data_IF_404836748397
#
_entry.id   IF_404836748397
#
_cell.length_a   1.000
_cell.length_b   1.000
_cell.length_c   1.000
_cell.angle_alpha   90.00
_cell.angle_beta   90.00
_cell.angle_gamma   90.00
#
_symmetry.space_group_name_H-M   'P 1'
#
loop_
_entity.id
_entity.type
_entity.pdbx_description
1 polymer ?
#
# COMPACT_ATOMS: atom_id res chain seq x y z
N UNK A 1 -27.24 -3.98 5.15
CA UNK A 1 -26.32 -3.42 4.67
C UNK A 1 -26.06 -3.81 2.91
N UNK A 2 -25.46 -4.75 2.72
CA UNK A 2 -25.49 -5.15 0.99
C UNK A 2 -26.29 -5.18 0.42
N UNK A 3 -27.66 -5.31 0.58
CA UNK A 3 -28.69 -5.47 -0.18
C UNK A 3 -29.44 -4.34 -0.14
N UNK A 4 -29.24 -3.53 0.78
CA UNK A 4 -29.96 -2.10 1.00
C UNK A 4 -29.33 -0.56 0.29
N UNK A 5 -28.10 -1.48 -0.60
CA UNK A 5 -27.10 -0.35 -1.11
C UNK A 5 -27.93 -0.79 -2.57
N UNK A 6 -28.53 -1.64 -3.17
CA UNK A 6 -28.03 -2.81 -4.52
C UNK A 6 -26.60 -3.33 -4.78
N UNK A 7 -26.61 -4.01 -3.73
CA UNK A 7 -24.89 -4.73 -3.82
C UNK A 7 -25.59 -6.10 -3.68
N UNK A 8 -25.68 -6.67 -5.50
CA UNK A 8 -25.51 -7.94 -5.74
C UNK A 8 -24.61 -8.77 -5.26
N UNK A 9 -22.88 -8.73 -5.24
CA UNK A 9 -21.98 -8.99 -5.37
C UNK A 9 -20.83 -8.58 -3.98
N UNK A 10 -20.43 -9.54 -3.03
CA UNK A 10 -19.42 -8.92 -2.21
C UNK A 10 -18.30 -9.64 -2.47
N UNK A 11 -17.02 -8.99 -2.24
CA UNK A 11 -16.02 -10.31 -2.08
C UNK A 11 -15.05 -9.88 -0.72
N UNK A 12 -14.63 -11.22 -0.37
CA UNK A 12 -14.01 -10.89 1.08
C UNK A 12 -12.71 -11.91 0.63
N UNK A 13 -11.45 -11.14 0.79
CA UNK A 13 -10.29 -11.98 0.61
C UNK A 13 -9.93 -13.46 1.28
N UNK A 14 -10.76 -14.02 2.27
CA UNK A 14 -10.70 -14.88 3.07
C UNK A 14 -11.20 -16.10 2.24
N UNK A 15 -13.19 -15.68 1.68
CA UNK A 15 -13.71 -16.67 1.04
C UNK A 15 -13.16 -16.97 -0.45
N UNK A 16 -12.73 -15.43 -1.09
CA UNK A 16 -12.92 -15.66 -2.47
C UNK A 16 -11.50 -15.80 -3.63
N UNK A 17 -10.23 -16.46 -2.33
CA UNK A 17 -9.11 -16.39 -2.84
C UNK A 17 -8.79 -18.11 -2.87
N UNK A 18 -9.16 -18.84 -3.68
CA UNK A 18 -8.06 -20.25 -3.09
C UNK A 18 -7.11 -19.96 -3.17
N UNK A 19 -6.52 -19.61 -1.78
CA UNK A 19 -5.00 -20.29 -1.20
C UNK A 19 -4.30 -21.64 -1.71
N UNK A 20 -5.26 -22.82 -2.21
CA UNK A 20 -4.72 -23.84 -2.63
C UNK A 20 -3.59 -23.68 -3.67
N UNK A 21 -4.74 -23.10 -4.69
CA UNK A 21 -3.95 -22.57 -6.00
C UNK A 21 -3.06 -21.79 -6.34
N UNK A 22 -1.88 -22.02 -6.44
CA UNK A 22 -0.67 -21.22 -6.44
C UNK A 22 -1.02 -20.17 -7.79
N UNK A 23 -1.80 -20.18 -8.96
CA UNK A 23 -2.16 -19.70 -9.99
C UNK A 23 -2.94 -18.35 -9.52
N UNK A 24 -4.13 -18.75 -9.32
CA UNK A 24 -5.42 -18.23 -8.60
C UNK A 24 -4.75 -17.01 -7.42
N UNK A 25 -4.34 -17.81 -6.65
CA UNK A 25 -3.47 -16.90 -5.49
C UNK A 25 -2.22 -15.39 -5.87
N UNK A 26 -1.86 -16.00 -7.09
CA UNK A 26 -0.77 -15.34 -8.02
C UNK A 26 -1.80 -13.95 -8.86
N UNK A 27 -3.13 -14.18 -9.37
CA UNK A 27 -3.64 -13.68 -9.86
C UNK A 27 -4.40 -12.61 -8.87
N UNK A 28 -5.24 -13.25 -7.94
CA UNK A 28 -5.71 -12.23 -7.16
C UNK A 28 -4.67 -11.49 -6.40
N UNK A 29 -3.80 -11.92 -6.42
CA UNK A 29 -2.41 -10.80 -5.21
C UNK A 29 -2.11 -9.44 -5.92
N UNK A 30 -2.04 -9.90 -7.24
CA UNK A 30 -1.82 -8.62 -8.21
C UNK A 30 -3.26 -7.97 -8.70
N UNK A 31 -4.38 -8.24 -8.79
CA UNK A 31 -5.13 -7.60 -8.66
C UNK A 31 -6.17 -7.47 -7.62
N UNK A 32 -5.80 -7.62 -6.48
CA UNK A 32 -6.80 -7.01 -5.43
C UNK A 32 -6.75 -5.47 -5.24
N UNK A 33 -5.64 -4.47 -5.69
CA UNK A 33 -5.53 -2.83 -5.51
C UNK A 33 -6.65 -2.57 -6.66
N UNK A 34 -6.45 -3.06 -7.68
CA UNK A 34 -7.92 -2.70 -8.73
C UNK A 34 -9.50 -3.30 -8.33
N UNK A 35 -9.38 -4.13 -7.44
CA UNK A 35 -10.61 -4.76 -7.17
C UNK A 35 -11.06 -3.56 -6.27
N UNK A 36 -9.92 -3.44 -5.05
CA UNK A 36 -10.46 -2.17 -4.01
C UNK A 36 -10.95 -0.58 -4.94
N UNK A 37 -10.03 -0.51 -5.96
CA UNK A 37 -10.26 0.73 -6.72
C UNK A 37 -11.73 0.55 -7.77
N UNK A 38 -11.71 -0.46 -7.78
CA UNK A 38 -13.07 -0.67 -8.88
C UNK A 38 -14.48 -1.18 -8.00
N UNK A 39 -14.36 -1.49 -6.83
CA UNK A 39 -15.71 -1.70 -5.67
C UNK A 39 -15.96 -0.33 -5.29
N UNK A 40 -17.57 0.19 -6.05
CA UNK A 40 -18.80 0.82 -5.57
C UNK A 40 -18.33 0.94 -3.89
N UNK A 41 -18.07 0.40 -2.77
CA UNK A 41 -17.60 0.33 -1.36
C UNK A 41 -16.71 -0.02 -0.74
N UNK A 42 -16.33 0.04 -0.08
CA UNK A 42 -15.89 -0.75 0.71
C UNK A 42 -15.73 -0.78 2.59
N UNK A 43 -15.98 -2.15 3.26
CA UNK A 43 -16.09 -1.92 5.03
C UNK A 43 -14.82 -2.09 5.64
N UNK A 44 -14.52 -1.83 6.14
CA UNK A 44 -13.59 -2.02 6.61
C UNK A 44 -14.28 -2.15 8.38
N UNK A 45 -14.31 -3.49 8.90
CA UNK A 45 -14.08 -3.86 10.17
C UNK A 45 -12.88 -3.72 11.00
N UNK A 46 -13.54 -2.39 12.51
CA UNK A 46 -12.04 -2.19 13.26
C UNK A 46 -12.74 -3.22 14.88
N UNK A 47 -12.37 -4.30 14.88
CA UNK A 47 -12.52 -5.08 15.84
C UNK A 47 -12.17 -4.79 17.04
N UNK A 48 -11.59 -3.50 17.16
CA UNK A 48 -10.29 -3.93 18.51
C UNK A 48 -10.95 -1.75 19.06
N UNK A 49 -11.82 -1.09 18.54
CA UNK A 49 -12.88 0.09 18.86
C UNK A 49 -13.75 0.44 18.90
N UNK A 50 -14.28 1.05 19.61
CA UNK A 50 -16.01 1.76 19.85
C UNK A 50 -16.71 2.80 19.09
N UNK A 51 -15.75 3.69 19.30
CA UNK A 51 -15.86 5.58 18.37
C UNK A 51 -15.35 5.53 17.53
N UNK A 52 -15.43 6.70 17.12
CA UNK A 52 -14.93 7.16 15.54
C UNK A 52 -13.55 7.62 16.22
N UNK A 53 -13.60 8.33 17.09
CA UNK A 53 -13.02 8.93 17.61
C UNK A 53 -11.46 7.63 17.73
N UNK A 54 -11.68 6.67 18.02
CA UNK A 54 -10.51 5.50 18.37
C UNK A 54 -10.11 5.30 16.81
N UNK A 55 -10.76 5.54 15.58
CA UNK A 55 -10.29 4.87 14.22
C UNK A 55 -9.24 5.32 14.31
N UNK A 56 -8.09 5.61 14.27
CA UNK A 56 -6.80 6.23 14.29
C UNK A 56 -5.87 4.99 14.71
N UNK A 57 -6.34 4.83 15.60
CA UNK A 57 -5.84 3.88 17.53
C UNK A 57 -6.10 2.36 16.61
N UNK A 58 -6.70 1.99 15.69
CA UNK A 58 -7.13 0.56 15.23
C UNK A 58 -5.71 -0.23 14.78
N UNK A 59 -5.45 -1.47 15.47
CA UNK A 59 -4.40 -2.16 14.71
C UNK A 59 -4.73 -2.40 13.06
N UNK A 60 -6.22 -1.85 12.90
CA UNK A 60 -6.20 -1.67 11.14
C UNK A 60 -5.12 -1.45 10.16
N UNK A 61 -4.92 0.05 10.76
CA UNK A 61 -4.05 0.50 10.21
C UNK A 61 -2.27 -0.19 10.40
N UNK A 62 -2.31 -0.54 11.43
CA UNK A 62 -0.64 -1.21 11.14
C UNK A 62 -0.40 -2.51 10.80
N UNK A 63 -1.37 -3.05 9.79
CA UNK A 63 -1.38 -4.41 8.66
C UNK A 63 -1.13 -3.95 7.81
N UNK A 64 -0.21 -4.67 7.00
CA UNK A 64 0.48 -4.10 5.67
C UNK A 64 -0.96 -4.44 4.52
N UNK A 65 -1.44 -5.29 4.28
CA UNK A 65 -2.59 -5.51 3.33
C UNK A 65 -3.50 -4.71 3.65
N UNK A 66 -3.89 -4.01 4.50
CA UNK A 66 -4.97 -2.46 4.62
C UNK A 66 -4.58 -1.77 4.03
N UNK A 67 -3.52 -1.11 3.85
CA UNK A 67 -2.82 -0.17 3.26
C UNK A 67 -3.58 0.09 1.57
N UNK A 68 -3.22 -0.92 0.76
CA UNK A 68 -3.52 -0.60 -0.47
C UNK A 68 -5.23 -0.23 -0.49
N UNK A 69 -6.09 -1.23 0.68
CA UNK A 69 -7.86 -1.22 0.98
C UNK A 69 -7.58 0.29 0.66
N UNK A 70 -6.76 1.04 2.08
CA UNK A 70 -7.17 2.18 2.17
C UNK A 70 -7.04 3.29 1.25
N UNK A 71 -6.00 3.26 0.13
CA UNK A 71 -5.66 4.19 -0.11
C UNK A 71 -6.34 3.84 -1.80
N UNK A 72 -6.58 2.27 -2.17
CA UNK A 72 -7.76 2.27 -3.71
C UNK A 72 -8.82 2.50 -3.52
N UNK A 73 -9.72 2.12 -2.22
CA UNK A 73 -11.15 2.16 -2.29
C UNK A 73 -11.28 3.86 -2.03
N UNK A 74 -12.06 4.57 -3.15
CA UNK A 74 -12.51 5.87 -3.24
C UNK A 74 -13.58 6.23 -2.19
N UNK A 75 -14.89 5.16 -1.33
CA UNK A 75 -15.86 5.22 -0.61
C UNK A 75 -15.30 3.89 0.44
N UNK A 76 -14.84 4.26 1.32
CA UNK A 76 -14.78 3.02 2.39
C UNK A 76 -15.63 3.66 3.85
N UNK A 77 -16.27 2.55 4.59
CA UNK A 77 -17.12 2.61 5.67
C UNK A 77 -16.54 2.26 6.41
N UNK A 78 -16.33 2.66 8.41
CA UNK A 78 -15.78 2.01 9.15
C UNK A 78 -16.58 1.39 9.86
N UNK A 79 -16.46 0.22 10.61
CA UNK A 79 -17.61 -0.62 11.40
C UNK A 79 -16.80 -0.70 12.50
N UNK A 80 -17.33 -0.65 13.52
CA UNK A 80 -16.78 -1.04 15.31
C UNK A 80 -16.92 -2.44 15.54
N UNK A 81 -16.53 -2.85 16.44
CA UNK A 81 -16.26 -4.44 17.43
C UNK A 81 -17.62 -4.71 17.28
N UNK A 82 -18.75 -4.05 17.28
CA UNK A 82 -20.37 -4.19 17.51
C UNK A 82 -21.00 -4.39 16.44
N UNK A 83 -20.48 -4.11 15.33
CA UNK A 83 -21.27 -4.31 13.77
C UNK A 83 -21.85 -2.72 13.66
N UNK A 84 -21.41 -2.21 14.45
CA UNK A 84 -22.22 -0.33 13.84
C UNK A 84 -21.18 0.76 13.56
N UNK A 85 -21.74 1.33 12.15
CA UNK A 85 -21.25 2.34 11.66
C UNK A 85 -20.92 3.40 12.25
N UNK A 86 -19.36 3.68 11.95
CA UNK A 86 -18.34 4.87 12.69
C UNK A 86 -18.36 6.16 11.69
N UNK A 87 -19.09 5.60 10.69
CA UNK A 87 -18.74 6.97 9.79
C UNK A 87 -17.67 6.32 8.23
N UNK A 88 -17.87 7.47 7.36
CA UNK A 88 -16.77 6.94 6.02
C UNK A 88 -15.37 7.36 6.33
N UNK A 89 -14.09 7.17 5.93
CA UNK A 89 -13.14 7.59 5.68
C UNK A 89 -12.26 9.12 5.54
N UNK A 90 -13.86 9.98 4.97
CA UNK A 90 -13.74 11.31 4.73
C UNK A 90 -13.50 11.70 5.89
N UNK A 91 -14.51 11.61 6.95
CA UNK A 91 -14.68 12.13 7.97
C UNK A 91 -13.37 12.27 8.90
N UNK A 92 -13.23 11.39 9.38
CA UNK A 92 -11.31 11.16 9.82
C UNK A 92 -10.55 11.29 9.21
N UNK A 93 -10.27 12.31 8.27
CA UNK A 93 -9.44 12.31 7.20
C UNK A 93 -8.26 12.55 7.52
N UNK A 94 -8.34 13.62 8.36
CA UNK A 94 -7.02 14.95 8.77
C UNK A 94 -6.45 13.24 10.17
N UNK A 95 -7.21 13.36 10.89
CA UNK A 95 -6.31 11.53 11.48
C UNK A 95 -6.03 10.58 11.17
N UNK A 96 -6.72 10.17 10.35
CA UNK A 96 -5.76 9.14 9.34
C UNK A 96 -4.54 9.63 8.49
N UNK A 97 -4.76 10.44 8.13
CA UNK A 97 -3.27 11.56 7.49
C UNK A 97 -2.37 11.27 8.69
N UNK A 98 -2.95 11.90 9.77
CA UNK A 98 -1.83 11.92 10.96
C UNK A 98 -1.57 10.81 11.55
N UNK A 99 -2.48 9.67 11.40
CA UNK A 99 -1.35 8.17 11.89
C UNK A 99 -1.11 7.48 10.75
N UNK A 100 -0.81 8.01 9.46
CA UNK A 100 -0.62 7.00 8.19
C UNK A 100 0.53 7.77 7.43
N UNK A 101 0.70 9.06 7.80
CA UNK A 101 1.48 9.46 7.13
C UNK A 101 1.41 9.65 5.09
N UNK A 102 -0.25 9.38 5.07
CA UNK A 102 -1.08 9.49 3.84
C UNK A 102 -1.31 11.09 3.91
N UNK A 103 -1.00 12.07 2.92
CA UNK A 103 -1.77 13.37 2.46
C UNK A 103 -3.33 12.65 2.28
N UNK A 104 -3.63 13.94 2.85
CA UNK A 104 -5.55 13.96 2.72
C UNK A 104 -5.82 13.73 1.26
N UNK A 105 -5.29 14.53 0.54
CA UNK A 105 -5.66 14.28 -1.07
C UNK A 105 -5.54 13.21 -1.73
N UNK A 106 -4.29 12.15 -1.37
CA UNK A 106 -4.08 10.98 -1.75
C UNK A 106 -5.29 10.18 -1.29
N UNK A 107 -5.61 10.65 0.58
CA UNK A 107 -6.84 9.87 1.25
C UNK A 107 -8.37 9.89 0.07
N UNK A 108 -8.63 11.16 -0.09
CA UNK A 108 -9.13 11.49 -0.86
C UNK A 108 -9.80 11.72 -2.51
N UNK A 109 -8.62 11.10 -2.97
CA UNK A 109 -8.70 10.58 -4.25
C UNK A 109 -8.13 12.24 -5.30
N UNK A 110 -8.05 13.48 -4.45
CA UNK A 110 -8.09 14.56 -5.50
C UNK A 110 -6.50 14.83 -5.99
N UNK A 111 -5.80 14.00 -5.84
CA UNK A 111 -3.98 13.81 -6.30
C UNK A 111 -4.18 12.07 -6.27
N UNK A 112 -3.28 12.37 -8.04
CA UNK A 112 -2.77 10.77 -8.51
C UNK A 112 -1.73 10.50 -7.54
N UNK A 113 -1.87 9.14 -7.24
CA UNK A 113 -0.84 8.44 -6.12
C UNK A 113 0.90 8.90 -7.01
N UNK A 114 0.83 9.05 -8.59
CA UNK A 114 1.84 9.46 -9.43
C UNK A 114 3.12 10.70 -8.71
N UNK A 115 1.41 11.23 -8.46
CA UNK A 115 2.13 12.51 -8.10
C UNK A 115 2.87 12.90 -6.37
N UNK A 116 3.56 11.41 -5.83
CA UNK A 116 3.86 11.24 -5.08
C UNK A 116 5.21 10.14 -4.92
N UNK A 117 6.48 10.58 -4.27
CA UNK A 117 7.88 10.22 -4.57
C UNK A 117 7.37 8.61 -3.75
N UNK A 118 8.51 7.84 -4.82
CA UNK A 118 8.58 6.34 -4.09
C UNK A 118 8.82 6.30 -2.72
N UNK A 119 10.10 6.89 -2.19
CA UNK A 119 10.39 7.39 -0.67
C UNK A 119 9.14 7.63 -0.07
N UNK A 120 8.32 8.55 -0.29
CA UNK A 120 7.61 8.85 0.53
C UNK A 120 6.18 7.86 0.48
N UNK A 121 5.48 7.27 -0.51
CA UNK A 121 5.32 5.76 -0.77
C UNK A 121 5.52 4.77 0.01
N UNK A 122 6.76 4.28 -0.09
CA UNK A 122 7.35 3.09 1.16
C UNK A 122 7.05 3.80 2.45
N UNK A 123 7.10 5.19 2.87
CA UNK A 123 6.99 5.23 4.35
C UNK A 123 5.68 5.03 5.02
N UNK A 124 4.86 4.62 3.79
CA UNK A 124 3.24 4.32 4.42
C UNK A 124 3.39 3.42 4.77
N UNK A 125 4.06 2.00 4.59
CA UNK A 125 4.59 0.83 4.60
C UNK A 125 5.23 0.51 6.13
N UNK A 126 6.04 2.06 6.05
CA UNK A 126 7.38 1.24 7.02
C UNK A 126 6.77 1.44 8.46
N UNK A 127 5.73 1.61 9.06
CA UNK A 127 5.37 0.90 10.64
C UNK A 127 4.57 -0.08 10.40
N UNK A 128 4.20 -0.58 9.15
CA UNK A 128 3.14 -1.34 8.88
C UNK A 128 3.47 -3.19 9.40
N UNK A 129 3.02 -4.10 9.73
CA UNK A 129 3.20 -5.35 9.68
C UNK A 129 2.44 -6.42 9.01
N UNK A 130 3.56 -7.69 8.39
CA UNK A 130 2.62 -9.03 8.34
C UNK A 130 2.82 -10.26 9.02
N UNK A 131 2.43 -10.68 8.61
CA UNK A 131 2.12 -12.14 8.72
C UNK A 131 3.16 -12.88 8.12
N UNK A 132 3.36 -13.23 7.07
CA UNK A 132 4.76 -13.38 6.03
C UNK A 132 5.31 -12.39 5.60
N UNK A 133 6.44 -12.63 5.92
CA UNK A 133 7.83 -11.47 5.38
C UNK A 133 7.38 -11.11 3.92
N UNK A 134 7.32 -12.00 3.31
CA UNK A 134 7.18 -11.51 1.80
C UNK A 134 5.80 -10.86 1.36
N UNK A 135 4.90 -11.02 2.51
CA UNK A 135 4.10 -9.81 2.53
C UNK A 135 4.62 -8.41 2.02
N UNK A 136 5.23 -7.95 2.71
CA UNK A 136 6.09 -6.84 3.11
C UNK A 136 6.25 -6.38 1.73
N UNK A 137 6.27 -6.43 0.86
CA UNK A 137 6.65 -6.64 -1.00
C UNK A 137 4.99 -6.52 -1.35
N UNK A 138 4.45 -7.40 -1.54
CA UNK A 138 3.33 -7.71 -2.14
C UNK A 138 2.24 -7.34 -1.62
N UNK A 139 1.90 -6.40 -0.23
CA UNK A 139 1.15 -5.75 -0.46
C UNK A 139 1.02 -4.35 -0.76
N UNK A 140 2.09 -4.18 -1.24
CA UNK A 140 2.76 -2.69 -2.20
C UNK A 140 2.29 -2.69 -3.49
N UNK A 141 2.32 -3.94 -4.35
CA UNK A 141 2.02 -3.98 -5.84
C UNK A 141 1.64 -2.81 -6.83
N UNK A 142 0.19 -2.76 -5.72
CA UNK A 142 -0.60 -1.56 -6.66
C UNK A 142 -0.63 -0.32 -6.28
N UNK A 143 0.07 -0.07 -4.98
CA UNK A 143 0.79 0.92 -4.95
C UNK A 143 1.74 1.67 -6.23
N UNK A 144 2.50 0.42 -5.86
CA UNK A 144 3.68 1.26 -7.30
C UNK A 144 3.14 0.40 -8.69
N UNK A 145 2.21 -0.19 -9.14
CA UNK A 145 2.02 -0.36 -10.52
C UNK A 145 2.68 -1.66 -10.27
N UNK A 146 2.99 -2.62 -10.17
CA UNK A 146 3.86 -3.55 -10.40
C UNK A 146 2.74 -4.63 -9.87
N UNK A 147 3.73 -5.60 -11.28
CA UNK A 147 3.06 -6.80 -11.15
C UNK A 147 4.16 -8.07 -11.42
N UNK A 148 4.07 -8.84 -10.49
CA UNK A 148 5.22 -9.72 -10.13
C UNK A 148 4.95 -11.29 -9.39
N UNK A 149 5.40 -12.46 -9.21
CA UNK A 149 4.93 -13.60 -9.21
C UNK A 149 5.36 -13.64 -7.69
N UNK A 150 4.57 -14.28 -6.98
CA UNK A 150 4.27 -14.86 -5.79
C UNK A 150 5.23 -15.81 -5.21
N UNK A 151 6.39 -15.95 -4.57
CA UNK A 151 7.40 -16.58 -4.72
C UNK A 151 7.51 -17.14 -2.76
N UNK A 152 6.31 -17.08 -2.08
CA UNK A 152 6.59 -17.63 -0.98
C UNK A 152 8.11 -18.52 -0.69
N UNK A 153 8.80 -18.17 0.26
CA UNK A 153 9.72 -18.94 0.90
C UNK A 153 11.29 -18.15 0.68
N UNK A 154 10.59 -16.97 -0.58
CA UNK A 154 12.02 -16.00 -0.88
C UNK A 154 12.58 -15.09 0.07
N UNK A 155 11.85 -15.14 1.43
CA UNK A 155 12.20 -14.08 2.80
C UNK A 155 12.23 -12.42 1.91
N UNK A 156 13.25 -11.74 3.05
CA UNK A 156 13.26 -10.49 2.53
C UNK A 156 13.55 -10.27 0.74
N UNK A 157 13.79 -11.28 -0.14
CA UNK A 157 14.39 -11.34 -1.73
C UNK A 157 13.04 -10.55 -2.00
N UNK A 158 11.78 -10.85 -1.68
CA UNK A 158 10.68 -10.14 -1.55
C UNK A 158 10.61 -8.72 -2.14
N UNK A 159 11.03 -7.77 -1.13
CA UNK A 159 10.78 -6.73 -1.34
C UNK A 159 11.96 -5.83 -1.69
N UNK A 160 13.42 -6.93 -1.93
CA UNK A 160 14.41 -6.38 -3.04
C UNK A 160 13.93 -6.24 -4.47
N UNK A 161 13.24 -7.89 -5.03
CA UNK A 161 12.44 -7.60 -6.01
C UNK A 161 11.92 -6.54 -6.63
N UNK A 162 11.13 -6.28 -5.43
CA UNK A 162 9.71 -5.36 -5.89
C UNK A 162 10.19 -4.03 -5.82
N UNK A 163 11.76 -3.56 -5.63
CA UNK A 163 12.30 -2.50 -5.64
C UNK A 163 13.24 -2.62 -7.17
N UNK A 164 13.46 -3.88 -7.79
CA UNK A 164 13.68 -4.23 -9.01
C UNK A 164 13.07 -3.71 -9.79
N UNK A 165 11.90 -4.20 -9.54
CA UNK A 165 10.39 -4.02 -10.84
C UNK A 165 10.14 -2.67 -10.66
N UNK A 166 10.39 -1.86 -9.56
CA UNK A 166 10.14 -0.59 -9.76
C UNK A 166 10.65 0.46 -10.43
N UNK A 167 12.67 -0.13 -10.26
CA UNK A 167 13.36 0.85 -11.05
C UNK A 167 13.80 0.65 -12.73
N UNK A 168 13.07 -0.75 -13.08
CA UNK A 168 12.65 -0.97 -14.37
C UNK A 168 11.54 -0.30 -14.87
N UNK A 169 10.65 0.68 -14.27
CA UNK A 169 9.56 1.58 -14.62
C UNK A 169 9.82 3.10 -14.05
N UNK A 170 10.59 3.06 -13.19
CA UNK A 170 10.37 4.57 -12.93
C UNK A 170 11.80 5.22 -13.08
N UNK A 171 12.38 6.23 -13.06
CA UNK A 171 13.50 7.27 -12.72
C UNK A 171 13.71 8.20 -11.56
N UNK A 172 12.57 7.85 -10.80
CA UNK A 172 12.72 8.17 -8.96
C UNK A 172 13.74 7.96 -8.21
N UNK A 173 14.48 8.90 -8.20
CA UNK A 173 15.73 8.47 -7.27
C UNK A 173 15.20 8.56 -5.63
N UNK A 174 14.64 8.83 -5.25
CA UNK A 174 13.92 8.54 -4.16
C UNK A 174 13.99 7.46 -3.50
N UNK A 175 13.61 6.27 -4.43
CA UNK A 175 14.20 4.75 -3.54
C UNK A 175 14.97 4.88 -3.22
N UNK A 176 16.29 5.77 -3.47
CA UNK A 176 17.55 5.13 -2.79
C UNK A 176 17.79 6.21 -0.94
N UNK A 177 16.67 6.76 -0.80
CA UNK A 177 16.61 7.81 0.20
C UNK A 177 16.36 7.28 1.55
N UNK A 178 16.52 5.46 1.74
CA UNK A 178 16.49 4.77 2.71
C UNK A 178 17.57 4.66 3.64
N UNK A 179 17.34 4.76 4.98
CA UNK A 179 18.42 4.77 5.91
C UNK A 179 18.68 3.08 6.47
N UNK A 180 19.68 2.62 6.83
CA UNK A 180 20.38 1.16 7.48
C UNK A 180 20.09 1.58 8.71
N UNK A 181 19.19 1.29 9.81
CA UNK A 181 19.63 0.92 11.01
C UNK A 181 20.44 0.54 12.09
N UNK A 182 21.27 -0.41 10.81
CA UNK A 182 21.89 -1.06 11.62
C UNK A 182 23.58 -0.97 10.76
N UNK A 183 24.18 -0.72 11.32
CA UNK A 183 25.84 -0.56 10.48
C UNK A 183 26.63 -1.68 9.58
N UNK A 184 25.74 -2.74 9.70
CA UNK A 184 25.63 -3.81 9.08
C UNK A 184 25.55 -3.27 7.30
N UNK A 185 26.86 -3.79 6.40
CA UNK A 185 26.48 -3.69 4.79
C UNK A 185 25.26 -4.11 4.46
N UNK A 186 24.15 -3.32 3.90
CA UNK A 186 23.41 -2.89 3.08
C UNK A 186 23.83 -3.13 1.82
N UNK A 187 22.97 -3.61 1.01
CA UNK A 187 23.85 -3.16 -1.03
C UNK A 187 22.94 -2.13 -1.39
N UNK A 188 22.94 -2.45 -2.37
CA UNK A 188 21.83 -0.94 -2.58
C UNK A 188 20.81 -0.68 -2.75
N UNK A 189 19.78 -1.21 -1.87
CA UNK A 189 19.05 -1.48 -2.04
C UNK A 189 18.20 -1.90 -0.17
N UNK A 190 16.95 -1.07 0.19
CA UNK A 190 16.32 -1.22 1.30
C UNK A 190 15.95 -2.90 1.29
N UNK A 191 16.75 -3.38 2.80
CA UNK A 191 15.84 -4.91 3.39
C UNK A 191 14.27 -5.05 3.44
N UNK A 192 14.14 -3.77 4.48
CA UNK A 192 12.11 -3.90 4.66
C UNK A 192 11.89 -2.75 4.42
N UNK A 193 10.51 -1.88 3.98
CA UNK A 193 10.16 -1.53 4.23
C UNK A 193 10.34 -0.08 5.27
N UNK A 194 10.90 -0.81 6.62
CA UNK A 194 10.70 0.13 7.70
C UNK A 194 11.91 0.88 7.54
N UNK A 195 13.20 1.01 6.33
CA UNK A 195 13.87 1.67 6.45
C UNK A 195 13.48 2.79 5.78
N UNK A 196 12.27 3.02 4.89
CA UNK A 196 11.86 4.46 4.52
C UNK A 196 11.05 5.18 5.69
N UNK A 197 11.25 4.98 7.55
CA UNK A 197 10.67 5.57 8.04
C UNK A 197 10.83 7.17 7.85
N UNK A 198 11.91 7.43 7.60
CA UNK A 198 12.10 8.95 7.87
C UNK A 198 11.96 9.92 6.12
N UNK A 199 11.36 8.81 5.54
CA UNK A 199 10.90 9.40 4.47
C UNK A 199 9.82 10.48 3.95
N UNK A 200 8.72 10.35 5.12
CA UNK A 200 7.90 10.92 5.17
C UNK A 200 7.86 12.66 4.16
N UNK A 201 8.86 13.14 4.25
CA UNK A 201 8.96 14.76 4.05
C UNK A 201 9.69 14.53 2.49
N UNK A 202 10.05 13.64 1.83
CA UNK A 202 10.79 13.32 1.03
C UNK A 202 10.08 14.01 -0.50
N UNK A 203 10.29 14.80 -1.22
CA UNK A 203 9.85 15.17 -2.18
C UNK A 203 10.35 14.89 -4.00
N UNK A 204 9.37 15.00 -4.84
CA UNK A 204 10.23 14.80 -6.33
C UNK A 204 10.86 16.05 -6.20
N UNK A 205 11.99 16.35 -6.79
CA UNK A 205 12.95 17.91 -7.05
C UNK A 205 12.45 17.79 -8.46
N UNK A 206 11.19 18.47 -8.86
CA UNK A 206 11.09 18.76 -10.61
C UNK A 206 12.03 19.51 -11.12
N UNK A 207 13.20 19.41 -11.06
CA UNK A 207 13.95 19.97 -12.64
C UNK A 207 13.49 20.14 -13.63
N UNK A 208 12.86 20.87 -13.85
CA UNK A 208 12.43 21.32 -15.95
C UNK A 208 13.72 21.09 -16.99
N UNK A 209 14.62 20.18 -16.23
CA UNK A 209 15.79 20.16 -17.28
C UNK A 209 16.30 18.54 -17.84
N UNK A 210 14.98 17.22 -16.75
CA UNK A 210 15.43 16.02 -17.14
C UNK A 210 15.21 15.76 -18.27
N UNK A 211 15.82 15.83 -19.17
CA UNK A 211 16.23 14.52 -20.30
C UNK A 211 15.79 13.50 -19.98
N UNK A 212 15.07 12.58 -20.45
CA UNK A 212 14.32 11.43 -20.03
C UNK A 212 15.51 10.14 -20.60
N UNK A 213 16.02 9.62 -20.09
CA UNK A 213 16.86 8.51 -20.28
C UNK A 213 16.61 7.31 -21.80
N UNK A 214 17.10 7.16 -22.77
CA UNK A 214 16.86 6.19 -23.99
C UNK A 214 17.24 5.31 -23.47
N UNK A 215 16.69 3.94 -22.79
CA UNK A 215 16.99 3.02 -22.64
C UNK A 215 17.54 2.55 -23.96
N UNK A 216 19.36 2.20 -24.56
CA UNK A 216 19.80 1.68 -25.95
C UNK A 216 19.80 0.14 -25.88
N UNK A 217 20.06 -0.33 -26.90
CA UNK A 217 20.70 -2.20 -26.74
C UNK A 217 21.72 -1.91 -25.86
N UNK A 218 22.91 -1.21 -25.46
CA UNK A 218 23.85 -1.04 -25.33
C UNK A 218 23.64 -0.82 -23.56
N UNK A 219 22.55 -0.50 -23.37
CA UNK A 219 22.36 0.38 -21.82
C UNK A 219 22.12 1.36 -21.54
N UNK A 220 21.78 2.29 -20.70
CA UNK A 220 22.16 3.67 -20.39
C UNK A 220 22.66 4.25 -21.13
#
# INVERSE_FOLDING_TARGET
MAFTNDIHYVWIDTCCIDKTSSSELSEAINSMYCWYREARVCYAFLADIKTVDQVPQSQWFTRGWTLQELIASAEMTFFNQDWRELGSKKEPKELISGRTGIATSILDQTADLESVCIAQRMSWAAKRETARLEDQAYCLLGIFGINMPMLYGEGKNAFIRLQEEILRISSDESIFAWKSSHGYRSGLLADPPSAFEDCADITIFQSSSKIPWNLSNKGL
#
